data_IF_966198733662
#
_entry.id   IF_966198733662
#
_cell.length_a   1.000
_cell.length_b   1.000
_cell.length_c   1.000
_cell.angle_alpha   90.00
_cell.angle_beta   90.00
_cell.angle_gamma   90.00
#
_symmetry.space_group_name_H-M   'P 1'
#
loop_
_entity.id
_entity.type
_entity.pdbx_description
1 polymer ?
#
# COMPACT_ATOMS: atom_id res chain seq x y z
N UNK A 1 12.72 19.40 0.79
CA UNK A 1 13.56 18.10 0.87
C UNK A 1 12.91 16.90 0.52
N UNK A 2 13.48 15.95 -0.42
CA UNK A 2 12.55 14.84 -0.98
C UNK A 2 12.71 13.77 0.54
N UNK A 3 11.65 13.65 0.95
CA UNK A 3 11.58 12.52 1.94
C UNK A 3 11.62 11.09 1.65
N UNK A 4 12.43 10.40 1.81
CA UNK A 4 12.60 9.44 1.27
C UNK A 4 11.76 8.30 1.45
N UNK A 5 10.70 8.24 0.68
CA UNK A 5 9.61 7.61 0.89
C UNK A 5 9.66 6.05 0.28
N UNK A 6 10.51 5.58 1.49
CA UNK A 6 10.80 3.72 0.88
C UNK A 6 11.17 3.28 2.40
N UNK A 7 10.86 1.82 2.19
CA UNK A 7 10.82 0.74 3.23
C UNK A 7 12.01 0.60 3.68
N UNK A 8 12.36 0.03 5.06
CA UNK A 8 13.87 -0.24 4.97
C UNK A 8 13.75 -1.33 4.42
N UNK A 9 15.19 -1.05 3.76
CA UNK A 9 15.78 -2.24 3.04
C UNK A 9 16.49 -3.19 3.46
N UNK A 10 17.00 -4.25 2.93
CA UNK A 10 18.29 -4.74 3.22
C UNK A 10 16.93 -6.36 3.92
N UNK A 11 18.21 -6.95 4.57
CA UNK A 11 17.30 -8.54 5.62
C UNK A 11 17.67 -8.16 6.90
N UNK A 12 18.03 -7.02 7.85
CA UNK A 12 18.11 -6.89 8.89
C UNK A 12 16.85 -6.69 9.69
N UNK A 13 16.66 -6.97 10.88
CA UNK A 13 15.73 -6.97 12.21
C UNK A 13 14.84 -5.86 11.74
N UNK A 14 15.18 -5.16 11.58
CA UNK A 14 14.25 -3.83 11.31
C UNK A 14 13.83 -3.43 9.86
N UNK A 15 14.45 -4.63 9.05
CA UNK A 15 13.82 -4.53 7.64
C UNK A 15 12.44 -4.67 7.72
N UNK A 16 11.87 -4.34 5.94
CA UNK A 16 10.84 -4.24 5.51
C UNK A 16 10.45 -5.86 5.54
N UNK A 17 11.47 -6.44 4.80
CA UNK A 17 11.19 -8.00 4.50
C UNK A 17 11.19 -9.00 6.17
N UNK A 18 11.40 -8.67 7.30
CA UNK A 18 11.20 -9.25 8.24
C UNK A 18 10.33 -9.08 9.21
N UNK A 19 9.61 -7.66 8.93
CA UNK A 19 8.53 -7.03 9.62
C UNK A 19 6.78 -7.02 8.32
N UNK A 20 6.65 -7.98 7.34
CA UNK A 20 5.73 -7.43 6.48
C UNK A 20 4.29 -8.14 6.43
N UNK A 21 4.37 -9.19 7.83
CA UNK A 21 3.44 -10.42 7.58
C UNK A 21 1.89 -9.93 8.02
N UNK A 22 1.66 -8.41 8.77
CA UNK A 22 0.30 -7.92 8.20
C UNK A 22 0.13 -7.66 6.93
N UNK A 23 1.24 -7.07 6.03
CA UNK A 23 0.67 -6.89 4.22
C UNK A 23 0.49 -8.65 3.96
N UNK A 24 1.13 -9.65 4.24
CA UNK A 24 0.88 -10.84 4.02
C UNK A 24 -0.34 -11.48 4.00
N UNK A 25 -0.88 -11.20 5.39
CA UNK A 25 -2.18 -11.16 5.94
C UNK A 25 -3.30 -10.68 5.18
N UNK A 26 -3.36 -9.40 4.64
CA UNK A 26 -3.70 -8.90 3.67
C UNK A 26 -4.08 -9.25 2.49
N UNK A 27 -3.07 -9.74 1.95
CA UNK A 27 -2.81 -10.09 0.35
C UNK A 27 -3.53 -11.60 0.51
N UNK A 28 -3.41 -12.43 1.59
CA UNK A 28 -3.95 -13.50 1.59
C UNK A 28 -5.48 -13.33 1.43
N UNK A 29 -5.78 -12.19 2.36
CA UNK A 29 -7.69 -11.96 2.69
C UNK A 29 -8.29 -11.54 1.03
N UNK A 30 -7.41 -10.76 0.35
CA UNK A 30 -7.87 -10.14 -1.02
C UNK A 30 -7.78 -11.45 -1.78
N UNK A 31 -6.63 -12.86 -1.50
CA UNK A 31 -6.64 -13.62 -2.56
C UNK A 31 -7.95 -14.27 -3.18
N UNK A 32 -9.29 -14.27 -2.82
CA UNK A 32 -9.81 -14.69 -3.43
C UNK A 32 -10.27 -13.88 -4.71
N UNK A 33 -10.59 -12.69 -4.30
CA UNK A 33 -11.03 -11.81 -5.07
C UNK A 33 -9.70 -11.10 -6.50
N UNK A 34 -8.33 -11.88 -6.00
CA UNK A 34 -7.25 -11.81 -7.12
C UNK A 34 -7.32 -13.08 -8.25
N UNK A 35 -7.49 -14.18 -7.57
CA UNK A 35 -7.91 -15.09 -8.51
C UNK A 35 -9.42 -15.47 -8.93
N UNK A 36 -10.11 -14.59 -8.77
CA UNK A 36 -11.36 -14.51 -9.84
C UNK A 36 -11.19 -13.05 -10.81
N UNK A 37 -10.67 -12.29 -10.66
CA UNK A 37 -10.19 -11.06 -11.39
C UNK A 37 -9.32 -11.39 -12.65
N UNK A 38 -8.29 -12.09 -11.95
CA UNK A 38 -7.56 -12.80 -13.26
C UNK A 38 -7.96 -14.26 -14.27
N UNK A 39 -9.04 -14.83 -13.22
CA UNK A 39 -10.04 -15.74 -13.89
C UNK A 39 -11.05 -15.00 -15.14
N UNK A 40 -11.31 -13.62 -14.47
CA UNK A 40 -12.34 -13.20 -15.78
C UNK A 40 -11.10 -12.75 -16.83
N UNK A 41 -10.58 -12.06 -16.62
CA UNK A 41 -9.06 -11.52 -17.93
C UNK A 41 -8.64 -12.49 -18.62
N UNK A 42 -8.22 -13.61 -18.31
CA UNK A 42 -8.11 -14.84 -18.69
C UNK A 42 -8.32 -15.22 -19.73
N UNK A 43 -9.92 -15.41 -19.29
CA UNK A 43 -10.86 -15.90 -20.16
C UNK A 43 -11.72 -15.15 -21.13
N UNK A 44 -11.58 -14.16 -20.96
CA UNK A 44 -12.01 -12.46 -22.09
C UNK A 44 -10.43 -12.27 -23.34
N UNK A 45 -9.76 -12.51 -23.00
CA UNK A 45 -8.62 -12.88 -24.14
C UNK A 45 -7.52 -13.73 -24.53
N UNK A 46 -7.70 -14.70 -23.66
CA UNK A 46 -6.41 -16.17 -23.68
C UNK A 46 -4.85 -15.20 -24.54
N UNK A 47 -3.86 -14.14 -23.81
CA UNK A 47 -3.21 -13.81 -24.09
C UNK A 47 -2.10 -14.61 -24.62
N UNK A 48 -1.63 -14.33 -25.61
CA UNK A 48 0.02 -14.85 -25.88
C UNK A 48 0.93 -14.57 -24.99
N UNK A 49 1.09 -13.68 -24.40
CA UNK A 49 1.78 -12.85 -23.36
C UNK A 49 0.94 -11.88 -22.47
N UNK A 50 0.94 -12.52 -20.88
CA UNK A 50 0.09 -12.02 -20.22
C UNK A 50 1.07 -10.89 -19.27
N UNK A 51 0.93 -9.59 -19.50
CA UNK A 51 1.96 -8.66 -19.46
C UNK A 51 1.11 -7.76 -18.01
N UNK A 52 2.08 -7.86 -16.82
CA UNK A 52 0.97 -7.22 -15.58
C UNK A 52 2.24 -6.41 -14.69
N UNK A 53 1.73 -5.89 -14.04
CA UNK A 53 2.27 -5.14 -12.89
C UNK A 53 2.20 -5.08 -11.20
N UNK A 54 2.75 -4.92 -10.54
CA UNK A 54 3.25 -4.68 -8.87
C UNK A 54 3.28 -3.51 -8.35
N UNK A 55 2.46 -2.40 -8.33
CA UNK A 55 2.63 -0.81 -8.05
C UNK A 55 2.91 -0.81 -6.55
N UNK A 56 4.38 -0.78 -6.31
CA UNK A 56 4.63 -0.49 -4.82
C UNK A 56 4.79 -1.73 -4.34
N UNK A 57 5.68 -2.45 -5.19
CA UNK A 57 6.14 -3.81 -4.47
C UNK A 57 7.41 -4.35 -3.10
N UNK A 58 8.11 -3.15 -2.93
CA UNK A 58 9.09 -2.85 -1.80
C UNK A 58 10.41 -3.76 -2.26
N UNK A 59 10.51 -4.32 -0.94
CA UNK A 59 11.70 -5.30 -1.53
C UNK A 59 11.55 -6.54 -0.95
N UNK A 60 10.56 -6.74 -0.06
CA UNK A 60 9.94 -7.62 0.70
C UNK A 60 9.87 -9.15 -0.09
N UNK A 61 9.30 -10.05 0.34
CA UNK A 61 9.31 -11.77 0.09
C UNK A 61 7.78 -11.27 -0.70
N UNK A 62 6.66 -10.43 -0.55
CA UNK A 62 5.77 -9.89 -0.45
C UNK A 62 5.14 -10.07 -2.48
N UNK A 63 6.22 -9.52 -2.65
CA UNK A 63 6.51 -8.86 -4.12
C UNK A 63 5.93 -10.39 -4.78
N UNK A 64 7.03 -10.98 -4.86
CA UNK A 64 6.89 -12.66 -5.29
C UNK A 64 6.25 -13.43 -5.05
N UNK A 65 5.37 -12.99 -4.01
CA UNK A 65 4.45 -14.47 -3.24
C UNK A 65 2.86 -13.65 -4.44
N UNK A 66 2.72 -12.57 -5.18
CA UNK A 66 1.62 -11.63 -5.58
C UNK A 66 2.46 -12.37 -7.30
N UNK A 67 3.64 -12.93 -7.77
CA UNK A 67 3.60 -13.14 -8.86
C UNK A 67 3.64 -14.94 -9.43
N UNK A 68 3.47 -15.77 -7.60
CA UNK A 68 3.70 -17.04 -7.36
C UNK A 68 1.62 -16.75 -7.78
N UNK A 69 0.91 -16.47 -6.90
CA UNK A 69 -0.52 -16.93 -6.99
C UNK A 69 -0.48 -15.93 -8.48
N UNK A 70 -0.90 -15.23 -9.16
CA UNK A 70 -0.73 -14.95 -10.41
C UNK A 70 -0.61 -16.46 -11.09
N UNK A 71 0.58 -16.16 -11.22
CA UNK A 71 1.01 -17.93 -12.42
C UNK A 71 0.41 -19.01 -11.92
N UNK A 72 -0.17 -19.11 -10.76
CA UNK A 72 -0.88 -20.53 -9.84
C UNK A 72 -2.14 -20.38 -10.78
N UNK A 73 -2.42 -19.16 -10.33
CA UNK A 73 -4.32 -19.18 -10.95
C UNK A 73 -4.48 -18.87 -12.28
N UNK A 74 -3.43 -18.46 -13.57
CA UNK A 74 -3.76 -18.67 -14.61
C UNK A 74 -3.26 -20.18 -15.05
N UNK A 75 -2.12 -20.72 -14.44
CA UNK A 75 -2.29 -21.82 -14.79
C UNK A 75 -3.41 -23.02 -14.67
N UNK A 76 -4.14 -22.92 -13.26
CA UNK A 76 -5.26 -23.97 -13.19
C UNK A 76 -6.63 -23.58 -14.20
N UNK A 77 -6.45 -22.32 -14.37
CA UNK A 77 -7.74 -21.73 -15.42
C UNK A 77 -7.15 -22.62 -16.87
N UNK A 78 -6.14 -22.29 -16.98
CA UNK A 78 -5.44 -22.78 -18.59
C UNK A 78 -5.46 -24.54 -18.77
N UNK A 79 -4.85 -25.25 -17.61
CA UNK A 79 -5.21 -26.96 -17.66
C UNK A 79 -6.51 -27.11 -17.64
N UNK A 80 -7.65 -26.37 -17.12
CA UNK A 80 -9.06 -26.81 -17.11
C UNK A 80 -9.47 -26.72 -18.49
N UNK A 81 -8.96 -25.58 -19.07
CA UNK A 81 -9.62 -25.57 -20.23
C UNK A 81 -8.92 -26.16 -21.69
N UNK A 82 -7.51 -27.12 -21.54
CA UNK A 82 -6.95 -27.62 -22.44
C UNK A 82 -6.48 -26.47 -23.41
N UNK A 83 -6.06 -25.24 -23.11
CA UNK A 83 -4.86 -24.29 -23.34
C UNK A 83 -3.72 -24.03 -23.41
N UNK A 84 -2.76 -23.88 -24.05
CA UNK A 84 -1.43 -23.02 -24.57
C UNK A 84 -0.70 -22.80 -23.12
N UNK A 85 0.05 -22.56 -22.83
CA UNK A 85 0.84 -21.57 -21.97
C UNK A 85 0.84 -20.28 -22.27
N UNK A 86 0.60 -18.64 -21.63
CA UNK A 86 1.14 -17.88 -21.81
C UNK A 86 2.22 -17.72 -21.18
N UNK A 87 3.19 -16.55 -22.11
CA UNK A 87 4.37 -16.09 -21.89
C UNK A 87 3.82 -14.97 -20.39
N UNK A 88 4.94 -14.87 -19.40
CA UNK A 88 4.22 -14.27 -18.43
C UNK A 88 5.42 -12.66 -18.59
N UNK A 89 5.04 -11.77 -18.38
CA UNK A 89 5.98 -10.30 -18.15
C UNK A 89 5.25 -9.74 -17.19
N UNK A 90 6.30 -9.77 -15.95
CA UNK A 90 5.85 -8.84 -14.35
C UNK A 90 7.18 -7.82 -14.49
N UNK A 91 6.41 -7.02 -14.24
CA UNK A 91 7.16 -5.41 -13.68
C UNK A 91 6.93 -5.31 -12.36
N UNK A 92 7.80 -4.75 -11.75
CA UNK A 92 7.51 -4.84 -10.48
C UNK A 92 8.01 -3.08 -10.03
N UNK A 93 7.21 -2.56 -9.89
CA UNK A 93 7.41 -1.19 -9.77
C UNK A 93 7.61 -0.40 -8.35
N UNK A 94 8.31 0.19 -7.83
CA UNK A 94 8.43 1.12 -6.78
C UNK A 94 9.39 2.57 -6.91
N UNK A 95 9.31 3.34 -6.26
CA UNK A 95 10.04 4.54 -5.73
C UNK A 95 11.56 4.16 -6.07
N UNK A 96 12.14 4.98 -6.80
CA UNK A 96 13.82 5.04 -7.21
C UNK A 96 14.81 4.58 -5.85
N UNK A 97 14.34 5.35 -4.54
CA UNK A 97 15.24 4.83 -3.09
C UNK A 97 14.73 3.26 -2.74
N UNK A 98 14.15 2.56 -3.16
CA UNK A 98 13.35 1.63 -3.04
C UNK A 98 15.08 0.24 -3.42
N UNK A 99 14.64 -0.92 -2.42
CA UNK A 99 15.69 -2.01 -2.53
C UNK A 99 15.41 -2.61 -3.47
N UNK A 100 15.71 -2.35 -4.65
CA UNK A 100 15.83 -3.34 -5.93
C UNK A 100 16.68 -3.77 -5.88
N UNK A 101 17.72 -4.26 -5.34
CA UNK A 101 19.10 -5.05 -5.24
C UNK A 101 18.33 -6.49 -4.60
N UNK A 102 17.87 -5.88 -3.43
CA UNK A 102 17.50 -7.32 -2.03
C UNK A 102 16.07 -8.36 -2.80
N UNK A 103 15.55 -7.63 -3.90
CA UNK A 103 14.29 -7.77 -4.79
C UNK A 103 15.41 -8.93 -6.23
N UNK A 104 15.85 -8.32 -6.41
CA UNK A 104 16.78 -8.71 -7.65
C UNK A 104 17.46 -10.24 -7.53
N UNK A 105 18.05 -10.09 -6.04
CA UNK A 105 18.93 -11.38 -5.71
C UNK A 105 17.97 -12.43 -5.24
N UNK A 106 16.37 -12.14 -4.98
CA UNK A 106 15.38 -13.57 -4.94
C UNK A 106 14.98 -13.97 -6.02
N UNK A 107 14.91 -13.04 -7.04
CA UNK A 107 14.45 -14.13 -8.55
C UNK A 107 14.66 -15.17 -9.29
N UNK A 108 16.26 -15.66 -9.10
CA UNK A 108 16.69 -16.62 -9.40
C UNK A 108 16.22 -17.92 -8.60
N UNK A 109 16.26 -17.82 -7.17
CA UNK A 109 15.56 -19.07 -6.59
C UNK A 109 13.94 -19.13 -6.80
N UNK A 110 13.27 -17.63 -7.17
CA UNK A 110 11.59 -18.03 -7.34
C UNK A 110 12.05 -18.61 -8.68
N UNK A 111 12.95 -18.73 -9.64
CA UNK A 111 12.78 -19.24 -10.75
C UNK A 111 13.21 -20.69 -11.49
N UNK A 112 13.63 -20.85 -9.72
CA UNK A 112 14.11 -22.49 -9.42
C UNK A 112 13.06 -23.93 -9.14
N UNK A 113 12.11 -22.58 -8.16
CA UNK A 113 11.05 -23.30 -7.12
C UNK A 113 9.84 -23.38 -8.10
N UNK A 114 9.73 -22.47 -9.18
CA UNK A 114 8.93 -22.16 -10.62
C UNK A 114 9.03 -23.11 -11.19
N UNK A 115 10.25 -23.33 -11.99
CA UNK A 115 10.13 -25.02 -12.28
C UNK A 115 10.28 -26.55 -11.66
N UNK A 116 11.00 -26.37 -10.50
CA UNK A 116 10.49 -27.46 -9.75
C UNK A 116 9.07 -27.98 -9.21
N UNK A 117 8.09 -27.36 -9.13
CA UNK A 117 6.47 -27.38 -9.14
C UNK A 117 5.99 -27.34 -10.26
N UNK A 118 6.27 -26.35 -11.33
CA UNK A 118 5.63 -26.53 -12.84
C UNK A 118 5.77 -27.67 -13.37
N UNK A 119 7.05 -27.82 -13.54
CA UNK A 119 8.15 -28.86 -14.89
C UNK A 119 8.70 -28.16 -15.54
N UNK A 120 9.07 -28.97 -16.31
CA UNK A 120 9.94 -28.10 -17.52
C UNK A 120 9.43 -27.28 -18.56
N UNK A 121 8.32 -27.74 -18.94
CA UNK A 121 7.04 -27.23 -20.32
C UNK A 121 6.62 -26.11 -19.50
N UNK A 122 6.83 -25.35 -18.18
CA UNK A 122 6.13 -24.21 -17.96
C UNK A 122 6.53 -22.74 -18.83
N UNK A 123 5.59 -22.20 -18.74
CA UNK A 123 5.81 -20.87 -19.98
C UNK A 123 6.96 -19.87 -19.67
N UNK A 124 7.44 -19.57 -20.30
CA UNK A 124 8.42 -18.70 -20.22
C UNK A 124 8.10 -17.44 -18.93
N UNK A 125 8.55 -16.65 -18.01
CA UNK A 125 8.13 -16.08 -17.44
C UNK A 125 9.27 -14.96 -17.18
N UNK A 126 9.14 -13.92 -17.51
CA UNK A 126 10.24 -12.48 -17.33
C UNK A 126 9.77 -11.80 -16.46
N UNK A 127 10.58 -11.22 -15.55
CA UNK A 127 10.61 -10.49 -14.60
C UNK A 127 11.83 -8.92 -14.73
N UNK A 128 10.87 -7.42 -14.21
CA UNK A 128 11.44 -6.51 -14.43
C UNK A 128 11.59 -5.68 -13.39
N UNK A 129 12.15 -5.41 -13.17
CA UNK A 129 11.77 -3.74 -11.79
C UNK A 129 11.65 -2.43 -12.63
N UNK A 130 10.53 -1.55 -12.66
CA UNK A 130 10.33 -0.60 -13.22
C UNK A 130 10.14 0.62 -12.00
N UNK A 131 11.36 1.33 -11.82
CA UNK A 131 11.60 2.21 -11.24
C UNK A 131 10.75 3.24 -11.11
N UNK A 132 10.07 4.03 -10.55
CA UNK A 132 9.39 5.46 -10.50
C UNK A 132 8.29 5.88 -10.01
N UNK A 133 7.51 6.85 -9.88
CA UNK A 133 6.00 7.26 -9.23
C UNK A 133 5.00 6.47 -10.04
N UNK A 134 3.96 5.67 -9.51
CA UNK A 134 3.04 5.64 -9.75
C UNK A 134 1.95 6.65 -9.67
N UNK A 135 2.20 7.41 -9.21
CA UNK A 135 1.18 8.58 -9.62
C UNK A 135 1.48 9.34 -11.22
N UNK A 136 2.69 9.60 -11.92
CA UNK A 136 2.58 9.35 -13.40
C UNK A 136 2.68 8.40 -14.00
N UNK A 137 2.82 8.37 -15.20
CA UNK A 137 2.79 7.45 -16.55
C UNK A 137 4.44 6.56 -15.99
N UNK A 138 4.14 5.20 -16.46
CA UNK A 138 5.36 4.19 -16.22
C UNK A 138 4.90 3.39 -17.28
N UNK A 139 4.59 2.91 -18.24
CA UNK A 139 4.25 2.65 -19.03
C UNK A 139 3.88 2.52 -20.46
N UNK A 140 4.07 2.29 -21.46
CA UNK A 140 3.44 2.48 -23.15
C UNK A 140 2.03 2.31 -23.07
N UNK A 141 1.30 3.46 -23.87
CA UNK A 141 0.14 3.21 -23.80
C UNK A 141 -0.07 1.33 -24.42
N UNK A 142 -1.49 0.87 -23.57
CA UNK A 142 -2.47 -0.30 -23.84
C UNK A 142 -1.08 -1.47 -24.07
N UNK A 143 -0.34 -1.11 -22.90
CA UNK A 143 1.13 -2.18 -22.97
C UNK A 143 0.75 -3.60 -21.79
N UNK A 144 -0.35 -2.94 -20.45
CA UNK A 144 -0.53 -3.71 -19.29
C UNK A 144 -1.78 -4.68 -19.43
N UNK A 145 -1.90 -5.94 -19.29
CA UNK A 145 -3.42 -6.64 -19.00
C UNK A 145 -3.72 -6.69 -17.55
N UNK A 146 -3.09 -6.73 -16.41
CA UNK A 146 -2.88 -6.45 -15.55
C UNK A 146 -2.28 -5.88 -14.64
N UNK A 147 -3.10 -4.76 -14.01
CA UNK A 147 -2.52 -4.08 -12.56
C UNK A 147 -2.64 -4.30 -11.04
N UNK A 148 -1.96 -4.35 -10.47
CA UNK A 148 -1.88 -4.37 -9.17
C UNK A 148 -1.27 -4.15 -8.06
N UNK A 149 -1.90 -4.03 -6.63
CA UNK A 149 -1.14 -2.59 -5.77
C UNK A 149 -1.78 -3.59 -4.10
N UNK A 150 -0.85 -3.32 -4.01
CA UNK A 150 -1.74 -3.93 -2.16
C UNK A 150 -0.50 -2.68 -1.35
N UNK A 151 -1.32 -2.18 -0.24
CA UNK A 151 -0.65 -1.37 0.95
C UNK A 151 0.07 -0.38 0.45
N UNK A 152 0.42 0.35 -0.72
CA UNK A 152 0.80 1.10 -1.10
C UNK A 152 0.04 2.62 -1.93
N UNK A 153 -0.81 2.40 -2.20
CA UNK A 153 -1.87 3.15 -2.63
C UNK A 153 -2.49 4.49 -1.98
N UNK A 154 -2.17 4.78 -0.43
CA UNK A 154 -2.44 5.33 0.69
C UNK A 154 -1.77 6.37 0.87
N UNK A 155 -0.04 5.97 0.66
CA UNK A 155 0.57 6.90 0.59
C UNK A 155 0.51 7.80 -0.91
N UNK A 156 0.88 9.26 -0.31
CA UNK A 156 0.66 10.36 -0.65
C UNK A 156 1.94 10.82 -1.71
N UNK A 157 1.79 11.83 -2.69
CA UNK A 157 2.88 11.99 -3.55
C UNK A 157 3.85 13.13 -2.73
N UNK A 158 3.25 13.68 -1.66
CA UNK A 158 3.99 14.84 -1.05
C UNK A 158 3.24 14.39 0.74
N UNK A 159 3.32 15.54 1.27
CA UNK A 159 2.61 16.34 2.27
C UNK A 159 1.80 17.12 1.76
N UNK A 160 0.44 17.62 2.66
CA UNK A 160 -0.08 18.84 1.74
C UNK A 160 0.36 20.02 2.35
N UNK A 161 0.75 20.80 1.01
CA UNK A 161 1.05 22.54 1.32
C UNK A 161 0.66 23.49 2.42
N UNK A 162 -0.56 22.97 3.06
CA UNK A 162 -1.70 24.25 3.14
C UNK A 162 -1.67 23.95 4.76
N UNK A 163 -0.92 23.40 5.49
CA UNK A 163 -0.82 22.82 6.76
C UNK A 163 -0.60 23.80 7.97
N UNK A 164 0.14 25.45 7.09
CA UNK A 164 0.39 26.34 8.42
C UNK A 164 -0.92 27.57 7.83
N UNK A 165 -1.21 28.04 9.12
CA UNK A 165 -1.77 29.15 9.20
C UNK A 165 -1.44 30.54 8.49
N UNK A 166 -1.95 31.58 7.83
CA UNK A 166 -1.73 32.72 7.77
C UNK A 166 -0.70 33.83 8.49
N UNK A 167 -0.92 32.97 9.65
CA UNK A 167 0.43 33.68 10.43
C UNK A 167 1.66 32.82 11.04
N UNK A 168 1.67 32.03 10.03
CA UNK A 168 2.75 31.17 10.12
C UNK A 168 2.72 30.06 11.34
N UNK A 169 1.64 29.73 11.43
CA UNK A 169 1.38 28.86 12.68
C UNK A 169 1.17 27.55 11.99
N UNK A 170 1.51 26.15 13.06
CA UNK A 170 1.00 24.88 12.36
C UNK A 170 -0.34 24.67 12.53
N UNK A 171 -0.89 24.10 11.51
CA UNK A 171 -2.62 23.72 11.54
C UNK A 171 -3.03 22.73 11.93
N UNK A 172 -1.71 21.40 11.96
CA UNK A 172 -2.12 20.45 12.67
C UNK A 172 -0.77 19.77 13.93
N UNK A 173 -1.28 20.91 15.03
CA UNK A 173 -0.22 21.27 16.34
C UNK A 173 -0.43 20.57 17.16
N UNK A 174 0.37 19.22 17.57
CA UNK A 174 0.56 17.86 18.24
C UNK A 174 0.58 16.99 17.71
N UNK A 175 0.16 16.59 16.58
CA UNK A 175 -0.34 15.74 15.86
C UNK A 175 0.69 15.55 14.25
N UNK A 176 1.04 14.21 13.69
CA UNK A 176 1.61 13.81 12.93
C UNK A 176 0.74 13.32 11.87
N UNK A 177 -0.65 13.40 11.83
CA UNK A 177 -1.41 12.72 11.18
C UNK A 177 -2.56 13.22 11.91
N UNK A 178 -3.54 12.91 10.73
CA UNK A 178 -5.10 12.99 11.38
C UNK A 178 -5.61 12.64 12.65
N UNK A 179 -5.72 13.11 13.51
CA UNK A 179 -6.61 12.76 14.98
C UNK A 179 -7.90 12.96 15.01
N UNK A 180 -8.76 12.89 15.82
CA UNK A 180 -10.25 13.36 16.42
C UNK A 180 -10.53 14.64 16.48
N UNK A 181 -9.75 15.42 17.23
CA UNK A 181 -9.58 16.83 16.85
C UNK A 181 -8.63 17.83 16.25
N UNK A 182 -8.51 16.76 14.78
CA UNK A 182 -7.76 18.06 13.78
C UNK A 182 -8.40 18.87 13.54
N UNK A 183 -8.45 19.85 13.05
CA UNK A 183 -8.86 21.16 12.62
C UNK A 183 -9.30 20.77 10.65
N UNK A 184 -10.92 20.81 10.30
CA UNK A 184 -11.27 20.56 8.98
C UNK A 184 -10.46 20.93 8.29
N UNK A 185 -9.91 22.30 8.65
CA UNK A 185 -9.36 22.41 7.07
C UNK A 185 -7.67 21.95 6.44
N UNK A 186 -7.36 20.83 8.05
CA UNK A 186 -5.82 19.90 7.59
C UNK A 186 -6.92 18.49 7.39
N UNK A 187 -8.05 18.80 7.76
CA UNK A 187 -8.25 17.11 7.03
C UNK A 187 -8.91 17.47 5.34
N UNK A 188 -9.39 18.57 4.85
CA UNK A 188 -9.50 19.03 3.69
C UNK A 188 -8.35 19.16 2.73
N UNK A 189 -7.40 19.63 3.08
CA UNK A 189 -6.27 19.60 3.11
C UNK A 189 -5.34 18.18 2.08
N UNK A 190 -5.96 17.64 3.20
CA UNK A 190 -5.24 15.74 2.79
C UNK A 190 -6.44 14.93 1.81
N UNK A 191 -7.24 15.31 2.09
CA UNK A 191 -8.42 14.78 0.69
C UNK A 191 -8.18 15.39 -0.62
N UNK A 192 -8.02 16.37 -0.22
CA UNK A 192 -7.68 17.36 -1.80
C UNK A 192 -6.28 16.75 -2.57
N UNK A 193 -5.27 16.10 -1.96
CA UNK A 193 -4.12 15.82 -2.19
C UNK A 193 -4.48 14.55 -2.46
N UNK A 194 -5.57 13.76 -1.69
CA UNK A 194 -5.92 12.39 -1.94
C UNK A 194 -6.23 11.88 -3.40
N UNK A 195 -7.78 13.13 -3.69
CA UNK A 195 -8.53 13.23 -4.86
C UNK A 195 -7.46 13.28 -5.86
N UNK A 196 -6.45 14.75 -5.99
CA UNK A 196 -5.40 14.58 -7.34
C UNK A 196 -5.16 13.53 -7.21
N UNK A 197 -4.29 13.10 -6.90
CA UNK A 197 -2.95 12.23 -6.58
C UNK A 197 -3.54 10.87 -7.20
N UNK A 198 -4.81 10.58 -6.58
CA UNK A 198 -5.51 9.27 -7.79
C UNK A 198 -6.08 9.58 -8.73
N UNK A 199 -6.54 11.05 -8.53
CA UNK A 199 -6.91 11.29 -10.32
C UNK A 199 -6.06 10.83 -11.49
N UNK A 200 -5.26 11.38 -10.84
CA UNK A 200 -3.49 10.99 -11.55
C UNK A 200 -2.98 9.70 -11.62
N UNK A 201 -3.32 8.93 -10.69
CA UNK A 201 -3.35 7.70 -10.66
C UNK A 201 -4.34 7.14 -11.45
N UNK A 202 -5.06 6.65 -11.68
CA UNK A 202 -6.15 6.27 -12.32
C UNK A 202 -6.18 6.53 -13.78
N UNK A 203 -5.98 7.76 -14.22
CA UNK A 203 -5.75 8.23 -15.47
C UNK A 203 -4.68 7.73 -15.84
N UNK A 204 -3.35 7.75 -15.42
CA UNK A 204 -2.09 7.29 -15.85
C UNK A 204 -2.11 5.18 -15.93
N UNK A 205 -3.39 4.64 -15.11
CA UNK A 205 -3.63 3.02 -15.11
C UNK A 205 -4.06 3.08 -16.47
N UNK A 206 -5.29 3.87 -16.62
CA UNK A 206 -6.43 3.97 -17.93
C UNK A 206 -5.66 3.64 -18.80
N UNK A 207 -4.48 4.81 -19.47
CA UNK A 207 -3.69 4.56 -20.62
C UNK A 207 -3.18 3.40 -20.56
N UNK A 208 -2.16 2.82 -19.79
CA UNK A 208 -1.87 1.84 -19.84
C UNK A 208 -2.18 0.32 -20.23
N UNK A 209 -3.46 0.49 -19.52
CA UNK A 209 -3.94 -0.72 -19.79
C UNK A 209 -4.48 -1.18 -21.18
N UNK A 210 -4.65 -2.49 -21.62
CA UNK A 210 -5.58 -2.66 -23.09
C UNK A 210 -6.90 -2.26 -22.85
N UNK A 211 -7.82 -2.51 -23.48
CA UNK A 211 -8.82 -2.55 -23.48
C UNK A 211 -9.30 -4.05 -23.05
N UNK A 212 -10.26 -3.59 -21.70
CA UNK A 212 -10.65 -5.01 -21.19
C UNK A 212 -9.87 -5.17 -19.94
N UNK A 213 -8.37 -5.04 -19.70
CA UNK A 213 -7.19 -5.38 -18.86
C UNK A 213 -8.18 -4.34 -17.31
N UNK A 214 -7.61 -5.31 -15.98
CA UNK A 214 -7.85 -4.94 -15.40
C UNK A 214 -6.79 -4.59 -13.78
N UNK A 215 -7.52 -3.65 -13.50
CA UNK A 215 -6.53 -3.18 -12.17
C UNK A 215 -7.12 -3.84 -10.33
N UNK A 216 -6.19 -4.19 -9.86
CA UNK A 216 -6.57 -4.65 -8.52
C UNK A 216 -6.02 -4.12 -7.82
N UNK A 217 -6.58 -3.01 -6.26
CA UNK A 217 -5.58 -2.58 -5.23
C UNK A 217 -6.14 -2.72 -4.26
N UNK A 218 -5.36 -2.87 -3.19
CA UNK A 218 -5.84 -2.90 -1.35
C UNK A 218 -5.13 -1.79 -0.96
N UNK A 219 -6.03 -0.99 -0.13
CA UNK A 219 -5.02 0.25 0.61
C UNK A 219 -5.66 0.20 2.52
N UNK A 220 -4.76 1.05 2.87
CA UNK A 220 -5.22 1.02 4.12
C UNK A 220 -7.02 2.50 4.20
N UNK A 221 -7.82 2.24 4.76
CA UNK A 221 -8.57 3.14 4.83
C UNK A 221 -9.12 3.35 6.23
N UNK A 222 -9.97 4.09 6.48
CA UNK A 222 -11.26 4.32 7.42
C UNK A 222 -12.75 4.02 7.27
N UNK A 223 -13.32 3.88 8.50
CA UNK A 223 -14.60 3.58 8.80
C UNK A 223 -15.47 4.41 9.18
N UNK A 224 -15.97 5.55 8.51
CA UNK A 224 -16.36 6.44 9.32
C UNK A 224 -17.93 6.54 10.24
N UNK A 225 -18.78 5.69 10.10
CA UNK A 225 -19.39 5.01 10.70
C UNK A 225 -19.03 4.73 12.32
N UNK A 226 -18.20 4.67 12.58
CA UNK A 226 -17.70 4.22 14.01
C UNK A 226 -17.44 5.46 14.93
N UNK A 227 -18.10 5.55 15.87
CA UNK A 227 -18.23 6.62 16.98
C UNK A 227 -17.20 5.56 17.67
N UNK A 228 -16.42 6.57 17.85
CA UNK A 228 -15.09 6.34 18.76
C UNK A 228 -14.97 6.49 20.03
N UNK A 229 -15.06 6.40 21.26
CA UNK A 229 -14.90 6.20 22.78
C UNK A 229 -13.60 7.27 22.74
N UNK A 230 -13.32 8.10 23.94
CA UNK A 230 -12.08 8.84 23.90
C UNK A 230 -10.78 8.24 24.10
N UNK A 231 -11.15 6.71 24.63
CA UNK A 231 -10.00 6.15 25.18
C UNK A 231 -9.76 5.24 23.69
N UNK A 232 -10.41 5.20 22.89
CA UNK A 232 -10.21 4.58 21.53
C UNK A 232 -9.28 5.40 20.25
N UNK A 233 -8.54 4.89 19.90
CA UNK A 233 -7.72 5.06 18.36
C UNK A 233 -8.23 5.29 17.14
N UNK A 234 -8.07 6.16 16.13
CA UNK A 234 -8.89 5.75 15.10
C UNK A 234 -7.96 5.12 14.06
N UNK A 235 -6.79 5.20 14.46
CA UNK A 235 -5.91 4.09 13.77
C UNK A 235 -4.27 3.67 14.39
N UNK A 236 -3.38 3.21 14.20
CA UNK A 236 -2.32 2.92 15.07
C UNK A 236 -1.55 4.20 15.06
N UNK A 237 -1.32 5.14 14.01
CA UNK A 237 -0.34 6.40 13.77
C UNK A 237 -0.78 7.69 14.60
N UNK A 238 -2.15 7.21 15.21
CA UNK A 238 -2.42 7.90 16.24
C UNK A 238 -1.51 7.79 17.91
N UNK A 239 -1.67 6.67 18.06
CA UNK A 239 -0.75 6.23 18.88
C UNK A 239 0.88 6.46 18.68
N UNK A 240 1.27 6.64 17.44
CA UNK A 240 2.75 7.16 17.04
C UNK A 240 3.00 8.49 17.62
N UNK A 241 1.74 9.57 16.84
CA UNK A 241 1.85 10.72 17.60
C UNK A 241 1.58 11.25 18.76
N UNK A 242 0.71 9.93 19.51
CA UNK A 242 0.79 10.69 21.46
C UNK A 242 2.25 9.99 21.54
N UNK A 243 2.79 8.89 21.25
CA UNK A 243 4.29 8.66 21.83
C UNK A 243 4.87 9.85 21.99
N UNK A 244 4.86 10.67 20.29
CA UNK A 244 6.02 11.48 20.07
C UNK A 244 5.49 12.62 20.83
N UNK A 245 4.40 13.17 21.12
CA UNK A 245 3.91 13.98 21.98
C UNK A 245 4.65 13.61 23.21
N UNK A 246 4.73 12.50 24.04
CA UNK A 246 5.02 12.32 25.45
C UNK A 246 6.66 12.29 25.30
N UNK A 247 7.43 12.01 24.12
CA UNK A 247 8.48 12.66 23.84
C UNK A 247 9.03 14.24 24.18
N UNK A 248 8.05 14.84 23.68
CA UNK A 248 8.43 16.21 23.77
C UNK A 248 8.11 16.83 24.79
N UNK A 249 7.02 16.37 25.73
CA UNK A 249 7.05 16.59 27.16
C UNK A 249 8.18 16.08 28.17
N UNK A 250 8.81 14.91 27.76
CA UNK A 250 9.97 14.58 28.57
C UNK A 250 11.17 15.35 27.96
N UNK A 251 10.75 16.75 27.36
CA UNK A 251 11.94 17.33 27.19
C UNK A 251 13.20 16.18 25.54
N UNK A 252 12.89 15.54 25.22
CA UNK A 252 13.71 14.61 23.87
C UNK A 252 13.41 14.90 22.70
N UNK A 253 12.29 15.37 22.69
CA UNK A 253 11.82 15.89 21.09
C UNK A 253 11.49 17.62 21.30
N UNK A 254 11.83 18.66 20.38
CA UNK A 254 11.54 19.81 20.46
C UNK A 254 9.78 20.10 19.67
N UNK A 255 9.68 20.68 20.65
CA UNK A 255 7.98 20.79 20.61
C UNK A 255 7.38 20.81 18.64
N UNK A 256 8.76 22.29 18.12
CA UNK A 256 8.66 22.64 16.63
C UNK A 256 8.69 21.50 15.93
N UNK A 257 9.24 20.50 16.14
CA UNK A 257 9.96 19.65 15.04
C UNK A 257 8.42 18.10 15.54
N UNK A 258 7.24 18.43 16.20
CA UNK A 258 6.45 17.61 15.88
C UNK A 258 5.40 18.00 15.21
N UNK A 259 5.41 19.43 15.89
CA UNK A 259 4.40 20.07 14.62
C UNK A 259 4.63 20.40 13.42
N UNK A 260 5.85 20.49 12.39
CA UNK A 260 5.78 20.52 11.59
C UNK A 260 6.26 19.06 10.92
N UNK A 261 6.03 17.99 11.38
CA UNK A 261 5.95 16.77 11.15
C UNK A 261 4.69 16.16 10.95
N UNK A 262 4.08 16.02 9.32
CA UNK A 262 3.07 15.53 8.74
C UNK A 262 3.62 14.43 8.15
N UNK A 263 2.58 13.25 8.03
CA UNK A 263 2.51 11.79 7.50
C UNK A 263 2.06 12.25 6.12
N UNK A 264 2.93 11.68 4.59
CA UNK A 264 2.38 11.88 3.70
C UNK A 264 1.47 10.43 2.91
N UNK A 265 0.19 10.59 4.12
CA UNK A 265 -0.87 9.68 3.49
C UNK A 265 -1.68 9.93 3.98
N UNK A 266 -2.98 8.77 3.02
CA UNK A 266 -4.40 9.65 3.66
C UNK A 266 -4.78 8.14 3.83
N UNK A 267 -5.72 8.06 4.73
CA UNK A 267 -6.93 7.00 4.76
C UNK A 267 -8.25 7.20 4.73
N UNK A 268 -8.48 6.94 3.27
CA UNK A 268 -9.85 7.31 2.78
C UNK A 268 -10.83 6.58 3.43
N UNK A 269 -12.07 6.79 3.09
CA UNK A 269 -13.29 6.03 3.17
C UNK A 269 -13.93 5.46 2.24
N UNK A 270 -14.53 4.71 2.17
CA UNK A 270 -15.24 3.52 1.36
C UNK A 270 -15.38 4.36 0.42
N UNK A 271 -16.32 5.60 0.50
CA UNK A 271 -17.30 6.15 -0.24
C UNK A 271 -16.55 7.44 -0.86
N UNK A 272 -15.18 8.20 -0.17
CA UNK A 272 -13.93 8.77 -0.84
C UNK A 272 -13.53 8.12 -2.25
N UNK A 273 -13.57 6.81 -1.70
CA UNK A 273 -12.63 5.89 -2.89
C UNK A 273 -13.40 5.75 -3.82
N UNK A 274 -14.88 5.46 -3.61
CA UNK A 274 -16.05 5.42 -4.73
C UNK A 274 -16.00 6.68 -5.52
N UNK A 275 -16.13 7.38 -4.99
CA UNK A 275 -16.18 9.12 -5.33
C UNK A 275 -15.07 9.63 -6.57
N UNK A 276 -13.75 8.93 -6.05
CA UNK A 276 -12.61 9.46 -6.74
C UNK A 276 -12.93 9.06 -8.25
N UNK A 277 -13.22 7.84 -8.33
CA UNK A 277 -13.01 6.37 -9.03
C UNK A 277 -14.01 7.00 -10.22
N UNK A 278 -15.31 7.18 -9.90
CA UNK A 278 -16.75 7.55 -10.50
C UNK A 278 -16.12 8.76 -11.31
N UNK A 279 -15.91 9.76 -10.72
CA UNK A 279 -15.40 11.06 -10.81
C UNK A 279 -13.91 11.47 -12.14
N UNK A 280 -12.94 10.36 -11.80
CA UNK A 280 -12.51 9.81 -13.23
C UNK A 280 -13.03 9.71 -14.14
N UNK A 281 -13.61 8.69 -14.12
CA UNK A 281 -14.78 7.85 -14.74
C UNK A 281 -14.03 7.21 -15.46
N UNK A 282 -12.75 6.78 -15.90
CA UNK A 282 -11.99 5.33 -17.09
C UNK A 282 -12.63 4.03 -16.40
N UNK A 283 -12.73 3.61 -15.05
CA UNK A 283 -13.07 2.60 -14.90
C UNK A 283 -14.18 2.11 -14.62
N UNK A 284 -14.89 0.74 -14.86
CA UNK A 284 -15.72 0.44 -14.35
C UNK A 284 -15.18 -0.58 -12.73
N UNK A 285 -16.00 -0.34 -11.69
CA UNK A 285 -15.68 -1.06 -10.56
C UNK A 285 -16.59 -2.29 -10.44
N UNK A 286 -15.62 -3.32 -10.85
CA UNK A 286 -16.06 -5.18 -10.98
C UNK A 286 -16.30 -5.60 -9.31
N UNK A 287 -15.30 -5.05 -8.73
CA UNK A 287 -15.49 -5.74 -6.97
C UNK A 287 -15.25 -4.13 -6.00
N UNK A 288 -15.79 -4.27 -5.00
CA UNK A 288 -15.54 -3.29 -3.77
C UNK A 288 -15.95 -4.18 -2.91
N UNK A 289 -15.20 -4.39 -1.93
CA UNK A 289 -15.10 -4.88 -0.15
C UNK A 289 -14.13 -4.31 0.59
N UNK A 290 -14.58 -4.48 2.32
CA UNK A 290 -13.84 -4.07 3.24
C UNK A 290 -13.79 -5.15 3.88
N UNK A 291 -12.83 -5.00 4.92
CA UNK A 291 -11.85 -6.14 5.77
C UNK A 291 -11.46 -5.40 6.78
N UNK A 292 -11.45 -6.31 8.08
CA UNK A 292 -10.34 -5.92 9.12
C UNK A 292 -9.31 -6.90 9.00
N UNK A 293 -8.07 -6.45 9.38
CA UNK A 293 -6.87 -7.14 10.06
C UNK A 293 -6.30 -6.76 11.31
N UNK A 294 -5.98 -7.76 11.95
CA UNK A 294 -5.37 -6.96 13.08
C UNK A 294 -3.91 -6.29 12.88
N UNK A 295 -3.48 -5.53 14.19
CA UNK A 295 -2.35 -4.53 13.80
C UNK A 295 -1.36 -5.72 14.36
N UNK A 296 -1.34 -6.67 14.78
CA UNK A 296 -0.23 -7.87 14.86
C UNK A 296 -0.52 -9.40 13.85
N UNK A 297 -1.30 -9.04 13.17
CA UNK A 297 -1.48 -9.97 11.56
C UNK A 297 -1.79 -11.44 11.94
N UNK A 298 -2.91 -11.41 12.91
CA UNK A 298 -3.59 -12.13 13.43
C UNK A 298 -3.06 -13.35 14.26
N UNK A 299 -1.99 -12.83 14.90
CA UNK A 299 -1.07 -13.83 16.29
C UNK A 299 -1.83 -14.47 17.43
N UNK A 300 -3.45 -14.45 17.34
CA UNK A 300 -4.02 -15.05 18.18
C UNK A 300 -4.09 -14.47 19.38
N UNK A 301 -4.03 -15.35 20.75
CA UNK A 301 -4.28 -14.80 21.94
C UNK A 301 -2.53 -14.99 22.49
N UNK A 302 -1.97 -14.79 21.86
CA UNK A 302 -0.10 -14.44 22.20
C UNK A 302 0.00 -13.51 23.63
N UNK A 303 1.60 -13.42 23.48
CA UNK A 303 1.71 -12.36 24.98
C UNK A 303 1.71 -11.02 24.57
N UNK A 304 0.73 -9.84 25.31
CA UNK A 304 0.45 -8.70 24.43
C UNK A 304 1.46 -8.24 24.44
N UNK A 305 2.29 -8.45 25.24
CA UNK A 305 3.81 -7.69 25.11
C UNK A 305 4.79 -7.80 23.77
N UNK A 306 4.79 -9.18 22.98
CA UNK A 306 4.87 -9.53 21.86
C UNK A 306 4.28 -8.79 20.75
N UNK A 307 3.24 -9.09 20.99
CA UNK A 307 2.30 -8.57 19.69
C UNK A 307 2.54 -7.02 19.78
N UNK A 308 2.53 -6.44 20.93
CA UNK A 308 2.74 -4.67 20.56
C UNK A 308 4.21 -4.35 19.84
N UNK A 309 5.22 -5.22 20.61
CA UNK A 309 6.30 -4.94 19.86
C UNK A 309 6.27 -5.38 18.49
N UNK A 310 5.95 -6.33 18.51
CA UNK A 310 5.33 -6.76 16.77
C UNK A 310 4.90 -5.69 16.21
N UNK A 311 3.95 -5.61 16.18
CA UNK A 311 3.05 -4.35 15.90
C UNK A 311 4.07 -2.89 15.55
N UNK A 312 4.59 -2.55 16.92
CA UNK A 312 5.69 -1.44 16.75
C UNK A 312 6.73 -1.72 15.57
N UNK A 313 7.38 -2.94 15.72
CA UNK A 313 8.22 -3.63 14.11
C UNK A 313 7.43 -2.91 13.17
N UNK A 314 6.60 -3.59 12.83
CA UNK A 314 5.48 -3.44 11.69
C UNK A 314 5.71 -2.08 11.18
N UNK A 315 5.14 -1.24 12.04
CA UNK A 315 5.02 0.50 11.50
C UNK A 315 6.58 1.21 11.49
N UNK A 316 7.70 0.31 12.46
CA UNK A 316 9.13 0.69 11.53
C UNK A 316 9.63 0.59 10.96
N UNK A 317 9.25 -0.25 10.49
CA UNK A 317 10.26 -0.83 9.12
C UNK A 317 9.20 -0.18 7.99
N UNK A 318 8.16 0.56 8.25
CA UNK A 318 7.55 1.54 6.89
C UNK A 318 7.64 3.07 7.05
N UNK A 319 8.06 3.27 8.43
CA UNK A 319 7.88 5.28 8.50
C UNK A 319 9.44 5.54 9.04
N UNK A 320 10.61 4.65 9.58
CA UNK A 320 11.68 5.27 10.04
C UNK A 320 12.61 5.82 9.17
N UNK A 321 12.59 5.95 7.79
CA UNK A 321 13.31 6.62 6.82
C UNK A 321 12.54 7.92 6.88
N UNK A 322 11.28 7.87 7.06
CA UNK A 322 10.86 9.19 7.20
C UNK A 322 11.17 9.95 8.62
N UNK A 323 10.93 9.17 9.59
CA UNK A 323 11.41 9.55 10.95
C UNK A 323 12.45 10.20 11.32
N UNK A 324 13.53 9.33 10.76
CA UNK A 324 14.51 9.73 11.06
C UNK A 324 15.15 10.64 10.23
N UNK A 325 14.62 10.96 9.04
CA UNK A 325 15.10 12.15 8.13
C UNK A 325 14.32 13.79 9.38
N UNK A 326 13.36 13.56 9.79
CA UNK A 326 12.91 14.54 10.77
C UNK A 326 13.60 14.89 12.08
N UNK A 327 13.17 13.62 13.13
CA UNK A 327 13.77 13.35 13.96
C UNK A 327 14.73 13.24 14.79
N UNK A 328 15.50 12.50 13.58
CA UNK A 328 17.36 11.98 13.93
C UNK A 328 17.38 10.86 14.16
N UNK A 329 18.45 9.81 13.89
CA UNK A 329 18.34 8.16 14.46
C UNK A 329 18.47 7.80 15.88
N UNK A 330 19.34 9.03 16.33
CA UNK A 330 19.36 8.75 17.82
C UNK A 330 18.38 8.74 18.37
N UNK A 331 16.82 9.02 17.57
CA UNK A 331 15.48 8.96 18.47
C UNK A 331 14.93 7.51 18.07
N UNK A 332 15.19 7.08 17.37
CA UNK A 332 14.25 5.85 16.82
C UNK A 332 14.10 4.89 17.47
N UNK A 333 15.58 4.35 18.56
CA UNK A 333 15.09 2.96 19.29
C UNK A 333 14.08 3.39 20.48
N UNK A 334 14.55 4.37 20.82
CA UNK A 334 13.70 5.43 21.83
C UNK A 334 12.44 4.85 21.40
N UNK A 335 12.10 5.91 20.72
CA UNK A 335 10.56 6.11 19.73
C UNK A 335 9.58 4.91 20.16
N UNK A 336 10.47 3.74 19.34
CA UNK A 336 9.77 2.34 18.90
C UNK A 336 9.84 1.60 20.32
N UNK A 337 10.50 1.45 21.17
CA UNK A 337 10.31 0.74 22.57
C UNK A 337 9.22 1.44 23.65
N UNK A 338 9.32 3.19 23.17
CA UNK A 338 7.57 3.62 23.97
C UNK A 338 6.63 3.38 23.31
N UNK A 339 6.54 3.65 22.19
CA UNK A 339 5.20 2.97 21.01
C UNK A 339 5.18 1.38 21.18
N UNK A 340 6.16 0.68 21.06
CA UNK A 340 5.88 -0.54 21.53
C UNK A 340 4.87 -1.05 22.53
N UNK A 341 5.41 -0.47 24.18
CA UNK A 341 4.53 -0.95 25.10
C UNK A 341 3.30 0.54 25.01
N UNK A 342 2.91 1.80 24.45
CA UNK A 342 1.85 1.99 24.02
C UNK A 342 1.02 1.07 23.56
N UNK A 343 1.22 0.47 22.39
CA UNK A 343 0.72 -0.27 21.38
C UNK A 343 0.33 -1.49 22.47
N UNK A 344 0.93 -1.94 23.02
CA UNK A 344 0.84 -3.17 23.88
C UNK A 344 -0.26 -2.80 24.98
N UNK A 345 -0.56 -1.87 25.69
CA UNK A 345 -1.00 -1.31 26.48
C UNK A 345 -2.51 -0.91 25.99
N UNK A 346 -2.53 -0.45 24.85
CA UNK A 346 -4.10 -0.20 24.15
C UNK A 346 -4.52 -1.48 23.71
N UNK A 347 -4.02 -2.70 23.33
CA UNK A 347 -4.54 -3.87 23.16
C UNK A 347 -4.93 -4.80 24.06
N UNK A 348 -4.57 -4.38 25.19
CA UNK A 348 -5.33 -4.90 26.56
C UNK A 348 -6.78 -4.64 26.39
N UNK A 349 -7.05 -3.53 25.97
CA UNK A 349 -8.40 -2.63 25.83
C UNK A 349 -9.21 -2.72 25.12
N UNK A 350 -8.57 -2.79 23.67
CA UNK A 350 -8.97 -2.66 22.57
C UNK A 350 -8.70 -3.37 21.72
N UNK A 351 -9.47 -3.75 20.54
CA UNK A 351 -9.31 -4.87 19.16
C UNK A 351 -8.07 -3.53 18.67
N UNK A 352 -6.97 -3.69 18.19
CA UNK A 352 -5.95 -2.88 17.20
C UNK A 352 -5.99 -3.55 15.96
N UNK A 353 -7.09 -2.95 15.11
CA UNK A 353 -7.08 -3.33 13.37
C UNK A 353 -6.78 -2.25 12.35
N UNK A 354 -6.23 -3.14 11.33
CA UNK A 354 -6.30 -1.91 9.98
C UNK A 354 -8.08 -1.79 9.64
N UNK A 355 -8.35 -1.03 8.81
CA UNK A 355 -9.64 -1.36 8.22
C UNK A 355 -9.06 -0.88 6.74
N UNK A 356 -9.43 -1.73 5.60
CA UNK A 356 -8.90 -2.32 4.67
C UNK A 356 -9.87 -2.22 3.77
N UNK A 357 -9.55 -1.53 2.26
CA UNK A 357 -10.74 -1.28 1.13
C UNK A 357 -9.92 -2.02 -0.12
N UNK A 358 -10.73 -2.82 -0.71
CA UNK A 358 -10.32 -3.60 -1.49
C UNK A 358 -11.09 -3.27 -3.07
N UNK A 359 -10.14 -2.96 -3.90
CA UNK A 359 -11.08 -2.50 -5.24
C UNK A 359 -10.50 -3.40 -6.76
N UNK A 360 -11.38 -4.18 -6.94
CA UNK A 360 -10.84 -4.66 -8.49
C UNK A 360 -11.92 -3.07 -9.41
N UNK A 361 -11.39 -3.13 -10.42
CA UNK A 361 -11.42 -2.16 -11.42
C UNK A 361 -11.54 -2.88 -12.99
N UNK A 362 -12.55 -2.79 -13.96
CA UNK A 362 -12.00 -2.86 -15.35
C UNK A 362 -11.63 -1.89 -16.20
N UNK A 363 -10.93 -1.67 -17.22
CA UNK A 363 -10.89 -0.33 -18.18
C UNK A 363 -11.60 -0.23 -19.33
N UNK A 364 -12.99 1.33 -19.19
CA UNK A 364 -13.60 1.15 -19.53
C UNK A 364 -13.14 2.01 -21.25
N UNK A 365 -14.21 1.04 -22.01
CA UNK A 365 -14.46 1.65 -22.85
C UNK A 365 -14.52 3.33 -23.10
N UNK A 366 -13.54 3.89 -23.26
CA UNK A 366 -13.50 5.73 -24.11
C UNK A 366 -12.88 5.27 -25.66
N UNK A 367 -13.82 4.99 -26.11
CA UNK A 367 -13.72 5.98 -27.78
C UNK A 367 -13.27 7.05 -27.78
N UNK A 368 -12.29 7.41 -27.62
CA UNK A 368 -12.09 8.93 -27.65
C UNK A 368 -11.86 9.18 -29.65
N UNK A 369 -12.01 7.92 -30.45
CA UNK A 369 -12.27 8.32 -31.53
C UNK A 369 -13.36 8.33 -32.26
N UNK A 370 -14.78 9.12 -31.63
CA UNK A 370 -15.88 9.30 -32.40
C UNK A 370 -16.49 11.06 -31.66
N UNK A 371 -14.92 11.65 -31.10
CA UNK A 371 -15.69 13.47 -31.06
C UNK A 371 -15.10 13.56 -32.29
N UNK A 372 -14.34 13.41 -33.53
CA UNK A 372 -13.23 13.89 -33.98
C UNK A 372 -14.03 13.18 -36.04
N UNK A 373 -15.01 14.03 -36.07
CA UNK A 373 -16.03 13.34 -37.31
C UNK A 373 -16.73 14.54 -37.88
#
# INVERSE_FOLDING_TARGET
MDQSLCMNGGEGRASYAQNSFVQKQVMSRAMPALQETLRELYLDSFPECLKSADLGCSSGPNALLFLREMIDSIDAIRKKLNKTEPAFQIFLNDLFDNDFNNLIRSIPSFYEELRREKGGDFGPCFIAAMPGNFYGRLFPDHSLHFIHSSYSVHWRSQVPVNLVSEFGSPLNKGHIYLARITPKSVYEAYLDLFNRDMIVFLKSRSEELVLGGSMMFTMIGRDASVNLSEDQVSNIWELLGRTISDMVQEGIIEEEKLDDCNMPFYLPTPEEVRYVIQKEGSFDITRFETFKVTWDAEMGDGDLQMRGKYAAATVRAVSESILTTHFGEEVMDGLFERFASKVSQYMKLHKGEYFNILVSVKNRWISTLMQSS
#
